data_IF_708193055039
#
_entry.id   IF_708193055039
#
_cell.length_a   1.000
_cell.length_b   1.000
_cell.length_c   1.000
_cell.angle_alpha   90.00
_cell.angle_beta   90.00
_cell.angle_gamma   90.00
#
_symmetry.space_group_name_H-M   'P 1'
#
loop_
_entity.id
_entity.type
_entity.pdbx_description
1 polymer ?
#
# COMPACT_ATOMS: atom_id res chain seq x y z
N UNK A 1 -9.76 -19.75 -20.11
CA UNK A 1 -8.54 -18.90 -19.43
C UNK A 1 -8.99 -19.29 -18.01
N UNK A 2 -7.75 -19.58 -17.10
CA UNK A 2 -7.42 -19.81 -16.14
C UNK A 2 -7.03 -18.78 -15.57
N UNK A 3 -8.06 -17.78 -15.21
CA UNK A 3 -7.02 -16.65 -14.05
C UNK A 3 -6.06 -16.74 -13.38
N UNK A 4 -4.58 -16.65 -13.10
CA UNK A 4 -3.72 -16.74 -11.66
C UNK A 4 -4.44 -15.69 -10.56
N UNK A 5 -4.41 -17.07 -9.42
CA UNK A 5 -4.49 -16.27 -8.67
C UNK A 5 -3.24 -15.69 -7.63
N UNK A 6 -3.65 -14.79 -6.79
CA UNK A 6 -2.55 -14.03 -5.72
C UNK A 6 -3.34 -14.63 -4.05
N UNK A 7 -2.26 -14.70 -3.21
CA UNK A 7 -3.03 -14.41 -2.04
C UNK A 7 -2.74 -12.85 -1.55
N UNK A 8 -3.85 -12.61 -1.09
CA UNK A 8 -3.43 -11.00 -0.08
C UNK A 8 -1.94 -10.77 0.83
N UNK A 9 -1.99 -11.39 1.56
CA UNK A 9 -0.48 -11.62 2.13
C UNK A 9 0.85 -11.47 1.19
N UNK A 10 0.58 -11.83 0.31
CA UNK A 10 1.55 -11.97 -1.34
C UNK A 10 1.65 -10.18 -1.86
N UNK A 11 0.30 -10.22 -1.96
CA UNK A 11 0.39 -8.56 -2.44
C UNK A 11 0.49 -7.77 -1.76
N UNK A 12 0.42 -7.81 -0.12
CA UNK A 12 0.88 -6.86 0.85
C UNK A 12 2.12 -7.12 1.13
N UNK A 13 2.99 -8.54 0.36
CA UNK A 13 4.58 -8.56 0.86
C UNK A 13 5.11 -7.43 -0.51
N UNK A 14 4.25 -7.67 -1.39
CA UNK A 14 4.78 -7.12 -2.94
C UNK A 14 4.66 -5.80 -2.87
N UNK A 15 3.99 -5.07 -2.39
CA UNK A 15 3.63 -3.83 -2.27
C UNK A 15 4.54 -3.15 -1.27
N UNK A 16 5.01 -3.60 -0.12
CA UNK A 16 5.59 -3.39 0.81
C UNK A 16 6.85 -3.24 0.49
N UNK A 17 7.47 -4.12 -0.48
CA UNK A 17 8.85 -4.96 -1.04
C UNK A 17 9.69 -3.32 -1.88
N UNK A 18 10.41 -3.01 -0.68
CA UNK A 18 11.24 -2.16 -2.01
C UNK A 18 12.23 -2.77 -3.07
N UNK A 19 12.10 -2.44 -4.43
CA UNK A 19 12.99 -2.52 -5.41
C UNK A 19 14.61 -2.52 -5.06
N UNK A 20 15.51 -2.91 -5.73
CA UNK A 20 17.10 -3.24 -5.81
C UNK A 20 17.41 -1.73 -5.26
N UNK A 21 16.37 -0.66 -6.04
CA UNK A 21 16.89 0.81 -6.00
C UNK A 21 16.55 1.81 -5.21
N UNK A 22 15.52 0.92 -3.82
CA UNK A 22 15.23 1.91 -2.70
C UNK A 22 14.22 2.41 -3.25
N UNK A 23 13.34 1.64 -4.21
CA UNK A 23 12.09 2.53 -4.60
C UNK A 23 10.99 1.57 -4.75
N UNK A 24 9.73 2.19 -4.47
CA UNK A 24 8.55 1.45 -4.07
C UNK A 24 8.09 0.65 -5.96
N UNK A 25 7.59 -0.34 -5.69
CA UNK A 25 7.55 -1.10 -6.77
C UNK A 25 6.27 -0.22 -7.47
N UNK A 26 6.06 -0.19 -8.79
CA UNK A 26 4.69 -0.01 -9.57
C UNK A 26 4.28 -1.47 -9.81
N UNK A 27 3.14 -1.25 -9.34
CA UNK A 27 1.92 -2.20 -9.83
C UNK A 27 0.59 -2.00 -10.80
N UNK A 28 -0.21 -2.98 -10.76
CA UNK A 28 -1.39 -2.13 -11.21
C UNK A 28 -2.32 -3.00 -10.05
N UNK A 29 -3.34 -2.29 -10.02
CA UNK A 29 -4.40 -2.64 -8.92
C UNK A 29 -6.13 -2.46 -9.26
N UNK A 30 -6.87 -3.21 -9.20
CA UNK A 30 -8.01 -3.01 -8.94
C UNK A 30 -9.15 -2.84 -7.62
N UNK A 31 -9.90 -1.92 -7.28
CA UNK A 31 -9.99 -1.90 -5.63
C UNK A 31 -11.57 -1.53 -6.06
N UNK A 32 -12.45 -2.33 -5.20
CA UNK A 32 -13.70 -1.51 -5.37
C UNK A 32 -14.01 -0.64 -3.66
N UNK A 33 -14.45 0.22 -4.08
CA UNK A 33 -14.53 1.46 -2.91
C UNK A 33 -15.86 1.02 -2.36
N UNK A 34 -15.91 1.79 -1.41
CA UNK A 34 -16.80 1.05 -0.37
C UNK A 34 -17.92 2.54 -0.38
N UNK A 35 -19.23 2.35 -0.11
CA UNK A 35 -20.06 3.86 -0.61
C UNK A 35 -21.07 3.60 0.90
N UNK A 36 -20.46 4.91 1.83
CA UNK A 36 -21.26 4.74 3.33
C UNK A 36 -22.45 4.93 3.56
N UNK A 37 -23.26 5.67 2.28
CA UNK A 37 -24.03 5.88 2.02
C UNK A 37 -25.51 4.45 2.05
N UNK A 38 -25.09 3.83 1.26
CA UNK A 38 -25.77 2.71 1.14
C UNK A 38 -25.26 0.80 1.58
N UNK A 39 -24.19 1.25 2.29
CA UNK A 39 -23.52 0.08 2.72
C UNK A 39 -23.03 -0.89 1.99
N UNK A 40 -23.20 -0.71 0.70
CA UNK A 40 -22.78 -1.77 -0.05
C UNK A 40 -21.31 -1.07 -1.33
N UNK A 41 -20.63 -2.39 -1.61
CA UNK A 41 -19.21 -1.81 -2.62
C UNK A 41 -19.76 -1.13 -3.67
N UNK A 42 -19.10 0.46 -3.65
CA UNK A 42 -19.28 1.23 -5.08
C UNK A 42 -18.75 1.08 -6.22
N UNK A 43 -18.24 2.01 -6.63
CA UNK A 43 -17.37 2.13 -7.79
C UNK A 43 -16.55 1.93 -8.23
N UNK A 44 -16.15 0.88 -9.15
CA UNK A 44 -14.78 0.05 -9.41
C UNK A 44 -13.36 0.85 -9.38
N UNK A 45 -12.19 1.20 -8.94
CA UNK A 45 -11.36 1.92 -9.09
C UNK A 45 -10.29 1.06 -9.50
N UNK A 46 -9.70 1.47 -10.72
CA UNK A 46 -8.95 0.78 -11.58
C UNK A 46 -7.66 1.18 -11.63
N UNK A 47 -6.36 1.11 -11.43
CA UNK A 47 -5.36 1.70 -11.30
C UNK A 47 -3.97 0.88 -12.34
N UNK A 48 -4.11 1.37 -13.31
CA UNK A 48 -2.66 0.59 -14.60
C UNK A 48 -1.11 0.82 -13.60
N UNK A 49 -0.96 1.74 -13.14
CA UNK A 49 0.56 2.03 -12.36
C UNK A 49 -0.09 2.62 -11.82
N UNK A 50 0.02 2.26 -10.58
CA UNK A 50 0.10 2.77 -8.78
C UNK A 50 1.54 2.74 -8.12
N UNK A 51 2.01 3.47 -7.28
CA UNK A 51 3.16 3.27 -6.32
C UNK A 51 2.64 3.18 -4.81
N UNK A 52 2.74 2.30 -3.50
CA UNK A 52 2.82 2.65 -2.75
C UNK A 52 3.57 3.91 -1.68
N UNK A 53 2.77 4.72 -1.23
CA UNK A 53 3.00 6.07 -0.48
C UNK A 53 4.32 5.04 0.63
N UNK A 54 5.42 5.28 0.30
CA UNK A 54 6.08 5.19 1.75
C UNK A 54 7.62 5.45 1.50
N UNK A 55 8.05 5.65 3.13
CA UNK A 55 9.48 6.25 2.65
C UNK A 55 10.58 5.37 1.85
N UNK A 56 10.98 5.96 1.05
CA UNK A 56 11.79 5.74 -0.27
C UNK A 56 13.19 5.68 0.43
N UNK A 57 14.70 4.67 0.38
CA UNK A 57 15.51 4.85 0.72
C UNK A 57 16.39 6.48 -0.08
N UNK A 58 16.30 7.09 0.79
CA UNK A 58 17.06 8.43 0.33
C UNK A 58 18.74 8.69 0.70
N UNK A 59 19.10 8.36 -0.80
CA UNK A 59 20.58 8.34 -0.93
C UNK A 59 21.11 9.36 -0.47
N UNK A 60 20.36 10.71 0.45
CA UNK A 60 21.20 12.08 0.98
C UNK A 60 21.00 11.89 2.75
N UNK A 61 20.58 10.75 3.36
CA UNK A 61 19.90 10.59 4.30
C UNK A 61 20.97 10.79 5.30
N UNK A 62 22.40 10.83 5.02
CA UNK A 62 23.08 11.23 5.56
C UNK A 62 23.78 12.96 5.86
N UNK A 63 22.84 13.69 5.99
CA UNK A 63 23.35 14.93 5.86
C UNK A 63 22.94 15.07 7.58
N UNK A 64 24.09 16.00 7.79
CA UNK A 64 24.23 16.39 10.08
C UNK A 64 22.26 16.83 10.42
N UNK A 65 21.48 16.97 9.37
CA UNK A 65 20.12 17.60 10.00
C UNK A 65 19.40 16.09 10.26
N UNK A 66 20.20 14.72 10.31
CA UNK A 66 19.54 13.71 10.65
C UNK A 66 19.62 12.92 11.87
N UNK A 67 20.94 13.61 12.64
CA UNK A 67 21.33 13.47 14.31
C UNK A 67 20.10 13.95 15.30
N UNK A 68 19.43 14.93 14.71
CA UNK A 68 18.53 15.03 15.86
C UNK A 68 17.32 14.24 15.90
N UNK A 69 17.71 12.84 15.90
CA UNK A 69 16.88 11.67 16.21
C UNK A 69 17.05 11.19 17.91
N UNK A 70 15.35 11.77 18.52
CA UNK A 70 15.05 11.38 20.17
C UNK A 70 15.24 9.78 20.16
N UNK A 71 15.83 9.57 21.50
CA UNK A 71 16.05 7.65 21.69
C UNK A 71 14.70 7.62 21.60
N UNK A 72 14.05 5.91 20.77
CA UNK A 72 12.65 5.29 21.28
C UNK A 72 12.93 4.97 22.33
N UNK A 73 11.47 5.01 23.03
CA UNK A 73 10.91 4.67 24.23
C UNK A 73 10.80 3.20 24.30
N UNK A 74 11.61 2.73 25.25
CA UNK A 74 11.24 0.94 25.62
C UNK A 74 9.58 0.72 25.68
N UNK A 75 9.11 -0.01 24.81
CA UNK A 75 7.71 -0.48 24.57
C UNK A 75 7.30 -0.99 26.04
N UNK A 76 6.23 -1.13 26.67
CA UNK A 76 5.84 -2.35 27.59
C UNK A 76 5.23 -3.21 26.64
N UNK A 77 5.70 -4.46 27.17
CA UNK A 77 4.89 -5.91 26.66
C UNK A 77 3.23 -5.71 26.64
N UNK A 78 2.74 -4.80 26.06
CA UNK A 78 1.29 -5.32 25.86
C UNK A 78 1.01 -6.00 24.29
N UNK A 79 0.21 -7.13 24.21
CA UNK A 79 -0.36 -7.38 22.90
C UNK A 79 -0.49 -5.87 22.22
N UNK A 80 0.22 -5.74 21.26
CA UNK A 80 -0.12 -4.28 20.20
C UNK A 80 -1.27 -5.25 18.98
N UNK A 81 -2.21 -5.01 19.06
CA UNK A 81 -3.26 -5.82 17.78
C UNK A 81 -2.87 -5.17 16.57
N UNK A 82 -2.34 -3.91 16.49
CA UNK A 82 -1.92 -3.64 14.73
C UNK A 82 -2.93 -3.38 14.02
N UNK A 83 -4.25 -3.01 14.55
CA UNK A 83 -5.22 -2.40 13.80
C UNK A 83 -5.35 -1.86 12.62
N UNK A 84 -4.35 -1.14 12.68
CA UNK A 84 -4.02 -0.15 11.31
C UNK A 84 -3.20 -0.72 10.30
N UNK A 85 -2.40 -1.84 10.32
CA UNK A 85 -1.87 -2.67 9.52
C UNK A 85 -2.50 -3.35 8.62
N UNK A 86 -3.95 -3.74 9.18
CA UNK A 86 -4.85 -4.78 8.30
C UNK A 86 -6.21 -3.68 7.39
N UNK A 87 -6.01 -2.64 7.82
CA UNK A 87 -7.12 -1.31 7.21
C UNK A 87 -6.93 -0.96 5.84
N UNK A 88 -5.92 0.11 5.88
CA UNK A 88 -5.69 0.55 4.90
C UNK A 88 -4.62 1.03 3.69
N UNK A 89 -3.92 1.02 3.38
CA UNK A 89 -2.86 1.70 2.41
C UNK A 89 -3.25 3.14 1.72
N UNK A 90 -2.09 3.80 1.69
CA UNK A 90 -2.18 4.85 0.66
C UNK A 90 -1.15 4.76 -0.41
N UNK A 91 -1.86 4.61 -1.00
CA UNK A 91 -1.41 4.62 -2.97
C UNK A 91 -1.23 5.89 -4.06
N UNK A 92 -0.29 6.17 -4.85
CA UNK A 92 -0.18 7.31 -5.45
C UNK A 92 -0.36 6.58 -7.14
N UNK A 93 -1.33 7.36 -7.56
CA UNK A 93 -1.09 7.45 -9.10
C UNK A 93 -0.42 7.56 -10.07
N UNK A 94 0.58 6.63 -10.70
CA UNK A 94 1.30 7.14 -11.20
C UNK A 94 1.35 8.08 -13.08
N UNK A 95 -0.34 7.50 -13.44
CA UNK A 95 -0.20 8.41 -14.58
C UNK A 95 -0.95 9.59 -14.73
N UNK A 96 -1.13 10.54 -13.07
CA UNK A 96 -0.78 11.69 -13.11
C UNK A 96 -0.38 12.17 -11.70
N UNK A 97 0.70 12.75 -12.27
CA UNK A 97 2.00 13.09 -11.17
C UNK A 97 1.12 14.04 -10.18
N UNK A 98 0.40 14.59 -10.33
CA UNK A 98 -0.65 15.84 -9.72
C UNK A 98 -1.62 15.10 -8.93
N UNK A 99 -2.05 14.31 -9.20
CA UNK A 99 -3.48 13.58 -8.58
C UNK A 99 -2.73 13.58 -6.96
N UNK A 100 -3.88 13.97 -6.46
CA UNK A 100 -3.96 13.57 -4.96
C UNK A 100 -3.71 11.92 -4.44
N UNK A 101 -2.81 11.86 -3.44
CA UNK A 101 -2.95 10.07 -2.55
C UNK A 101 -3.96 9.21 -2.47
N UNK A 102 -4.37 8.28 -2.66
CA UNK A 102 -5.46 7.75 -2.65
C UNK A 102 -5.44 6.92 -1.75
N UNK A 103 -6.21 6.37 -0.86
CA UNK A 103 -6.36 5.72 0.52
C UNK A 103 -7.21 4.80 -0.35
N UNK A 104 -6.73 3.16 0.00
CA UNK A 104 -7.45 2.17 -0.26
C UNK A 104 -7.61 0.77 0.74
N UNK A 105 -8.49 0.28 0.79
CA UNK A 105 -8.88 -1.14 1.92
C UNK A 105 -8.39 -2.15 1.57
N UNK A 106 -7.48 -2.81 1.91
CA UNK A 106 -6.69 -3.85 1.89
C UNK A 106 -7.92 -4.95 1.32
N UNK A 107 -8.61 -4.81 2.04
CA UNK A 107 -10.08 -5.56 2.05
C UNK A 107 -10.79 -6.13 0.53
N UNK A 108 -10.52 -5.28 -0.05
CA UNK A 108 -11.19 -4.92 -1.54
C UNK A 108 -10.75 -4.72 -2.71
N UNK A 109 -9.46 -5.17 -2.15
CA UNK A 109 -8.24 -5.34 -3.68
C UNK A 109 -9.42 -6.54 -4.31
N UNK A 110 -9.37 -6.55 -5.95
CA UNK A 110 -9.80 -7.63 -6.33
C UNK A 110 -9.31 -8.50 -6.87
N UNK A 111 -8.16 -7.13 -7.86
CA UNK A 111 -6.94 -7.92 -8.82
C UNK A 111 -5.81 -6.88 -8.74
N UNK A 112 -4.76 -7.66 -8.19
CA UNK A 112 -3.34 -7.24 -8.43
C UNK A 112 -2.85 -7.87 -9.32
N UNK A 113 -1.64 -6.94 -10.53
CA UNK A 113 -1.21 -7.05 -11.55
C UNK A 113 -1.45 -8.02 -12.54
N UNK A 114 -2.71 -7.76 -12.52
CA UNK A 114 -4.06 -8.91 -13.43
C UNK A 114 -4.24 -10.39 -13.14
N UNK A 115 -3.63 -10.31 -11.83
CA UNK A 115 -3.95 -11.79 -10.93
C UNK A 115 -5.19 -11.61 -10.12
N UNK A 116 -6.20 -12.55 -9.88
CA UNK A 116 -7.48 -12.51 -9.20
C UNK A 116 -6.55 -12.60 -7.44
N UNK A 117 -7.28 -11.78 -6.48
CA UNK A 117 -7.05 -11.65 -5.07
C UNK A 117 -7.58 -12.50 -4.32
N UNK A 118 -6.83 -13.50 -3.64
CA UNK A 118 -8.00 -14.21 -2.67
C UNK A 118 -7.01 -14.30 -1.76
N UNK A 119 -8.11 -14.28 -0.13
CA UNK A 119 -7.80 -14.06 1.01
C UNK A 119 -7.07 -15.57 1.79
#
# INVERSE_FOLDING_TARGET
>A
MSQETIYLKDVLKQMATLDSKGKAPVFSIAVRTYNQFSKTGGRMLRLEKAKMLMAEENPHANTVQALRTKPKKRSKIKKDPQHWKNYTRNIRDMSNPHAHPIKIKIRYIIEFNNKKVIY
#
